data_IF_439223810210
#
_entry.id   IF_439223810210
#
_cell.length_a   1.000
_cell.length_b   1.000
_cell.length_c   1.000
_cell.angle_alpha   90.00
_cell.angle_beta   90.00
_cell.angle_gamma   90.00
#
_symmetry.space_group_name_H-M   'P 1'
#
loop_
_entity.id
_entity.type
_entity.pdbx_description
1 polymer ?
#
# COMPACT_ATOMS: atom_id res chain seq x y z
N UNK A 1 -4.04 56.54 69.72
CA UNK A 1 -4.13 57.13 68.81
C UNK A 1 -4.65 55.14 67.81
N UNK A 2 -5.65 55.32 67.46
CA UNK A 2 -6.17 54.27 67.13
C UNK A 2 -6.49 52.49 66.94
N UNK A 3 -7.82 52.57 67.25
CA UNK A 3 -8.62 51.23 66.73
C UNK A 3 -8.14 49.87 66.61
N UNK A 4 -9.23 48.88 66.93
CA UNK A 4 -10.38 47.65 66.56
C UNK A 4 -10.46 47.27 67.62
N UNK A 5 -11.88 46.79 67.95
CA UNK A 5 -12.78 46.28 67.41
C UNK A 5 -13.15 45.02 66.98
N UNK A 6 -14.00 44.38 67.56
CA UNK A 6 -14.66 42.83 66.88
C UNK A 6 -14.94 41.84 66.43
N UNK A 7 -14.92 40.58 66.38
CA UNK A 7 -16.16 39.91 67.01
C UNK A 7 -15.93 38.78 65.89
N UNK A 8 -15.98 37.64 65.90
CA UNK A 8 -16.43 36.52 65.22
C UNK A 8 -17.28 36.37 63.88
N UNK A 9 -16.82 36.54 62.58
CA UNK A 9 -17.96 36.65 61.22
C UNK A 9 -17.59 35.06 60.29
N UNK A 10 -18.05 34.26 60.36
CA UNK A 10 -18.44 33.43 59.34
C UNK A 10 -18.51 33.82 57.78
N UNK A 11 -17.51 33.29 57.47
CA UNK A 11 -17.31 33.52 55.88
C UNK A 11 -17.23 32.33 54.93
N UNK A 12 -18.25 31.54 54.71
CA UNK A 12 -18.29 30.44 53.70
C UNK A 12 -17.69 30.40 52.70
N UNK A 13 -16.73 29.76 52.17
CA UNK A 13 -15.58 29.27 50.89
C UNK A 13 -16.06 28.35 50.24
N UNK A 14 -16.44 28.54 49.36
CA UNK A 14 -17.49 28.17 48.49
C UNK A 14 -16.06 27.05 47.63
N UNK A 15 -15.80 25.58 47.42
CA UNK A 15 -14.91 24.58 46.78
C UNK A 15 -15.56 24.54 45.28
N UNK A 16 -14.98 25.39 44.64
CA UNK A 16 -15.40 24.97 42.91
C UNK A 16 -14.33 24.26 42.88
N UNK A 17 -15.03 22.74 42.49
CA UNK A 17 -14.61 21.80 41.99
C UNK A 17 -13.94 21.88 40.49
N UNK A 18 -12.75 22.36 40.45
CA UNK A 18 -12.65 22.65 39.18
C UNK A 18 -11.49 21.25 38.59
N UNK A 19 -12.30 20.32 37.58
CA UNK A 19 -11.28 18.81 37.12
C UNK A 19 -10.69 19.23 36.36
N UNK A 20 -9.49 19.99 36.79
CA UNK A 20 -8.22 19.56 35.75
C UNK A 20 -7.88 18.63 35.42
N UNK A 21 -8.80 18.25 34.49
CA UNK A 21 -8.27 16.83 33.24
C UNK A 21 -7.49 17.52 31.98
N UNK A 22 -5.96 17.59 33.27
CA UNK A 22 -4.87 17.20 32.57
C UNK A 22 -4.48 16.22 32.63
N UNK A 23 -5.01 14.98 31.96
CA UNK A 23 -4.54 13.76 31.62
C UNK A 23 -3.05 14.06 30.65
N UNK A 24 -1.74 14.05 30.84
CA UNK A 24 -0.84 14.18 30.35
C UNK A 24 -1.09 13.09 29.14
N UNK A 25 -1.30 13.99 27.44
CA UNK A 25 -1.10 13.21 26.27
C UNK A 25 -0.50 11.95 26.08
N UNK A 26 -0.64 10.80 26.68
CA UNK A 26 -0.20 9.98 26.16
C UNK A 26 0.83 9.74 24.82
N UNK A 27 2.14 9.77 24.37
CA UNK A 27 2.75 9.65 23.59
C UNK A 27 2.18 8.56 22.68
N UNK A 28 1.76 9.53 21.30
CA UNK A 28 1.02 8.82 20.52
C UNK A 28 2.43 7.82 19.57
N UNK A 29 2.40 6.20 20.07
CA UNK A 29 3.24 5.55 19.59
C UNK A 29 3.55 5.81 18.34
N UNK A 30 4.71 6.40 17.78
CA UNK A 30 4.48 6.45 16.57
C UNK A 30 5.38 5.55 15.95
N UNK A 31 4.67 5.21 14.79
CA UNK A 31 5.01 3.26 14.14
C UNK A 31 6.02 3.98 13.13
N UNK A 32 6.78 2.64 13.76
CA UNK A 32 8.85 2.23 13.31
C UNK A 32 8.93 0.95 13.26
N UNK A 33 9.42 0.68 11.92
CA UNK A 33 9.91 -0.73 11.76
C UNK A 33 11.68 -0.42 11.71
N UNK A 34 12.20 -0.85 12.10
CA UNK A 34 13.81 -0.93 11.73
C UNK A 34 14.21 -2.39 11.77
N UNK A 35 14.85 -2.31 10.31
CA UNK A 35 15.26 -4.02 9.47
C UNK A 35 16.97 -3.67 10.29
N UNK A 36 17.21 -5.12 11.09
CA UNK A 36 18.83 -4.69 11.10
C UNK A 36 19.26 -5.96 10.24
N UNK A 37 20.31 -5.65 9.66
CA UNK A 37 21.04 -6.65 8.90
C UNK A 37 21.94 -6.60 9.46
N UNK A 38 22.55 -8.16 8.97
CA UNK A 38 24.06 -8.13 9.84
C UNK A 38 23.99 -10.31 8.80
N UNK A 39 25.09 -10.33 8.30
CA UNK A 39 25.95 -11.48 7.68
C UNK A 39 26.10 -12.41 9.24
N UNK A 40 26.27 -13.53 8.10
CA UNK A 40 26.49 -14.84 8.86
C UNK A 40 27.81 -14.64 10.49
N UNK A 41 28.47 -13.57 10.30
CA UNK A 41 29.79 -13.51 11.46
C UNK A 41 29.39 -12.24 12.20
N UNK A 42 27.87 -11.87 12.21
CA UNK A 42 27.34 -10.52 12.75
C UNK A 42 28.01 -9.56 12.39
N UNK A 43 28.27 -9.03 11.29
CA UNK A 43 28.82 -7.68 11.10
C UNK A 43 27.82 -7.10 9.98
N UNK A 44 27.54 -5.81 10.10
CA UNK A 44 26.19 -4.61 9.52
C UNK A 44 26.44 -5.12 7.86
N UNK A 45 25.77 -5.49 7.51
CA UNK A 45 25.24 -5.44 5.73
C UNK A 45 24.78 -4.27 5.22
N UNK A 46 25.79 -3.19 4.77
CA UNK A 46 25.21 -1.91 4.40
C UNK A 46 24.55 -2.01 2.58
N UNK A 47 24.11 -1.55 2.25
CA UNK A 47 23.98 -0.59 1.03
C UNK A 47 22.98 -1.94 0.02
N UNK A 48 22.00 -2.56 0.71
CA UNK A 48 20.40 -3.52 0.35
C UNK A 48 19.59 -2.71 0.74
N UNK A 49 19.59 -2.93 -0.62
CA UNK A 49 17.85 -2.36 -1.28
C UNK A 49 16.90 -3.10 -0.66
N UNK A 50 15.81 -2.99 0.26
CA UNK A 50 14.76 -3.27 1.10
C UNK A 50 13.49 -3.22 -0.21
N UNK A 51 12.81 -4.00 -0.61
CA UNK A 51 11.25 -3.97 -1.02
C UNK A 51 10.53 -5.01 -0.24
N UNK A 52 9.49 -4.45 -0.18
CA UNK A 52 8.40 -5.12 1.18
C UNK A 52 7.23 -5.40 -0.02
N UNK A 53 6.14 -7.04 0.56
CA UNK A 53 4.71 -6.95 0.40
C UNK A 53 4.26 -7.65 1.39
N UNK A 54 2.82 -7.55 1.19
CA UNK A 54 2.34 -8.46 2.08
C UNK A 54 2.06 -9.91 1.45
N UNK A 55 2.65 -10.86 2.26
CA UNK A 55 2.13 -11.97 1.89
C UNK A 55 0.79 -12.86 2.00
N UNK A 56 0.57 -13.18 0.59
CA UNK A 56 -0.69 -13.62 0.77
C UNK A 56 -0.97 -15.15 -0.49
N UNK A 57 -1.80 -16.01 -0.39
CA UNK A 57 -1.78 -17.03 -1.13
C UNK A 57 -1.87 -17.03 -2.43
N UNK A 58 -2.23 -16.06 -2.72
CA UNK A 58 -2.66 -15.65 -4.44
C UNK A 58 -1.82 -15.15 -4.95
N UNK A 59 -0.68 -14.76 -4.37
CA UNK A 59 0.98 -14.35 -5.08
C UNK A 59 0.98 -15.32 -6.06
N UNK A 60 0.89 -14.76 -7.24
CA UNK A 60 1.62 -15.28 -8.62
C UNK A 60 2.97 -15.05 -9.12
N UNK A 61 4.01 -15.53 -8.91
CA UNK A 61 5.47 -15.43 -9.40
C UNK A 61 5.33 -15.76 -11.08
N UNK A 62 5.43 -14.23 -11.87
CA UNK A 62 5.24 -14.50 -12.95
C UNK A 62 6.58 -13.61 -13.61
N UNK A 63 7.54 -14.11 -13.83
CA UNK A 63 8.66 -13.50 -14.48
C UNK A 63 8.49 -12.95 -15.59
N UNK A 64 8.87 -11.52 -16.39
CA UNK A 64 8.72 -11.12 -17.56
C UNK A 64 7.59 -9.94 -17.67
N UNK A 65 6.61 -10.34 -16.57
CA UNK A 65 5.47 -8.97 -17.11
C UNK A 65 6.18 -7.46 -17.10
N UNK A 66 5.58 -7.06 -17.39
CA UNK A 66 5.66 -5.18 -17.10
C UNK A 66 4.40 -4.96 -16.69
N UNK A 67 4.10 -4.42 -14.99
CA UNK A 67 3.23 -4.08 -14.54
C UNK A 67 1.87 -2.80 -15.34
N UNK A 68 1.21 -3.69 -15.95
CA UNK A 68 0.54 -2.67 -17.04
C UNK A 68 -1.19 -3.16 -16.30
N UNK A 69 -1.61 -2.13 -15.58
CA UNK A 69 -3.00 -2.50 -15.08
C UNK A 69 -3.82 -1.67 -16.41
N UNK A 70 -4.49 -2.54 -17.21
CA UNK A 70 -5.38 -1.68 -18.00
C UNK A 70 -7.39 -1.44 -17.34
N UNK A 71 -7.39 -0.61 -17.43
CA UNK A 71 -8.95 0.37 -16.76
C UNK A 71 -10.14 0.44 -17.85
N UNK A 72 -10.96 -0.79 -18.13
CA UNK A 72 -11.89 0.17 -18.96
C UNK A 72 -13.29 0.36 -18.44
N UNK A 73 -14.08 0.90 -19.15
CA UNK A 73 -15.03 1.82 -18.79
C UNK A 73 -15.82 2.29 -20.53
N UNK A 74 -17.51 2.29 -19.73
CA UNK A 74 -18.29 2.62 -20.78
C UNK A 74 -19.15 3.73 -20.48
N UNK A 75 -19.95 4.95 -21.16
CA UNK A 75 -20.58 5.95 -21.03
C UNK A 75 -21.77 5.79 -21.76
N UNK A 76 -22.73 5.77 -21.27
CA UNK A 76 -24.40 5.68 -22.11
C UNK A 76 -24.35 7.34 -22.53
N UNK A 77 -24.01 8.06 -22.34
CA UNK A 77 -23.90 9.51 -22.75
C UNK A 77 -22.26 10.19 -22.35
N UNK A 78 -22.45 11.51 -22.88
CA UNK A 78 -21.15 12.41 -22.98
C UNK A 78 -20.59 13.20 -21.78
N UNK A 79 -19.49 12.78 -20.62
CA UNK A 79 -19.37 13.17 -19.72
C UNK A 79 -17.89 13.77 -19.28
N UNK A 80 -17.35 14.73 -18.56
CA UNK A 80 -16.28 15.22 -18.17
C UNK A 80 -15.92 13.56 -17.11
N UNK A 81 -14.75 13.25 -17.70
CA UNK A 81 -14.06 11.90 -16.69
C UNK A 81 -13.30 12.61 -16.06
N UNK A 82 -13.23 11.67 -14.30
CA UNK A 82 -11.67 12.40 -13.66
C UNK A 82 -11.41 10.52 -13.13
N UNK A 83 -10.45 10.27 -13.98
CA UNK A 83 -10.11 8.97 -12.85
C UNK A 83 -8.53 9.07 -11.86
N UNK A 84 -8.61 8.54 -11.17
CA UNK A 84 -7.01 9.07 -10.47
C UNK A 84 -6.76 7.90 -9.81
N UNK A 85 -5.27 7.55 -9.38
CA UNK A 85 -4.86 6.46 -8.74
C UNK A 85 -4.47 7.11 -7.11
N UNK A 86 -4.94 6.86 -6.22
CA UNK A 86 -4.50 7.33 -4.74
C UNK A 86 -4.03 5.87 -4.23
N UNK A 87 -2.92 6.36 -3.11
CA UNK A 87 -2.30 5.51 -2.34
C UNK A 87 -3.53 4.94 -0.95
N UNK A 88 -3.14 4.01 -0.25
CA UNK A 88 -4.06 3.30 0.53
C UNK A 88 -4.59 4.64 1.70
N UNK A 89 -3.94 5.61 2.09
CA UNK A 89 -4.57 6.77 2.60
C UNK A 89 -5.60 7.84 1.56
N UNK A 90 -6.00 7.31 0.64
CA UNK A 90 -6.78 8.67 0.02
C UNK A 90 -5.68 9.55 -0.98
N UNK A 91 -4.75 9.53 -0.75
CA UNK A 91 -3.92 10.66 -1.58
C UNK A 91 -3.87 10.15 -2.57
N UNK A 92 -4.24 11.13 -4.31
CA UNK A 92 -3.96 11.29 -5.25
C UNK A 92 -2.34 11.14 -5.74
N UNK A 93 -2.14 9.74 -5.99
CA UNK A 93 -0.80 9.63 -6.31
C UNK A 93 -0.45 9.97 -8.37
N UNK A 94 -1.37 9.75 -8.95
CA UNK A 94 -1.47 10.13 -10.50
C UNK A 94 -3.20 10.14 -10.76
N UNK A 95 -3.28 10.98 -11.94
CA UNK A 95 -4.32 11.41 -12.34
C UNK A 95 -4.25 10.79 -13.78
N UNK A 96 -5.34 9.68 -14.32
CA UNK A 96 -5.14 8.99 -15.40
C UNK A 96 -5.63 9.59 -16.84
N UNK A 97 -7.43 10.44 -16.40
CA UNK A 97 -7.49 11.00 -16.87
C UNK A 97 -8.30 12.23 -16.14
N UNK A 98 -8.33 13.06 -16.92
CA UNK A 98 -9.02 14.61 -16.51
C UNK A 98 -10.01 15.10 -18.03
N UNK A 99 -10.48 14.97 -18.41
CA UNK A 99 -11.06 15.15 -19.77
C UNK A 99 -12.48 14.98 -20.15
N UNK A 100 -13.20 15.85 -20.94
CA UNK A 100 -14.19 15.65 -21.19
C UNK A 100 -13.93 13.91 -22.72
N UNK A 101 -15.15 12.94 -22.12
CA UNK A 101 -15.69 11.87 -23.05
C UNK A 101 -17.09 11.69 -23.52
N UNK A 102 -16.58 11.44 -24.69
CA UNK A 102 -17.81 11.10 -25.77
C UNK A 102 -18.62 9.55 -25.02
N UNK A 103 -19.99 9.37 -25.63
CA UNK A 103 -20.99 7.77 -24.85
C UNK A 103 -19.64 6.75 -25.86
N UNK A 104 -19.26 5.93 -25.33
CA UNK A 104 -18.55 4.59 -25.68
C UNK A 104 -17.74 4.20 -24.62
N UNK A 105 -16.74 2.84 -25.16
CA UNK A 105 -16.33 2.41 -24.67
C UNK A 105 -14.26 2.98 -24.34
N UNK A 106 -14.27 3.10 -23.40
CA UNK A 106 -12.53 3.48 -23.05
C UNK A 106 -11.36 2.77 -22.35
N UNK A 107 -10.55 2.73 -22.89
CA UNK A 107 -9.36 1.67 -22.15
C UNK A 107 -8.33 3.07 -21.62
N UNK A 108 -7.89 2.55 -20.21
CA UNK A 108 -6.76 3.18 -19.55
C UNK A 108 -5.98 2.76 -19.01
N UNK A 109 -4.41 2.77 -19.85
CA UNK A 109 -3.73 1.86 -18.98
C UNK A 109 -2.56 3.02 -17.61
N UNK A 110 -2.86 2.38 -16.56
CA UNK A 110 -1.40 2.42 -15.62
C UNK A 110 -0.33 2.10 -15.54
N UNK A 111 1.20 2.12 -16.11
CA UNK A 111 2.17 1.50 -15.54
C UNK A 111 2.87 1.64 -14.29
N UNK A 112 1.70 1.59 -13.16
CA UNK A 112 2.75 1.78 -12.02
C UNK A 112 3.25 3.19 -11.79
N UNK A 113 3.31 4.36 -12.21
CA UNK A 113 4.30 5.18 -11.74
C UNK A 113 3.01 5.94 -11.27
N UNK A 114 3.78 7.38 -10.42
CA UNK A 114 3.05 8.42 -10.26
C UNK A 114 3.19 9.45 -11.05
N UNK A 115 2.40 10.79 -10.84
CA UNK A 115 2.59 11.87 -11.99
C UNK A 115 4.06 12.02 -12.59
N UNK A 116 5.06 11.94 -11.45
CA UNK A 116 6.16 12.19 -11.70
C UNK A 116 6.80 11.26 -12.40
N UNK A 117 6.38 10.27 -12.89
CA UNK A 117 7.05 9.76 -13.25
C UNK A 117 7.91 8.45 -12.79
N UNK A 118 7.57 8.35 -10.88
CA UNK A 118 8.46 7.69 -10.67
C UNK A 118 7.89 6.20 -10.59
N UNK A 119 8.39 4.92 -10.72
CA UNK A 119 7.90 3.93 -10.42
C UNK A 119 7.05 3.47 -8.81
N UNK A 120 5.82 2.90 -8.37
CA UNK A 120 5.47 3.13 -6.91
C UNK A 120 5.85 1.65 -6.42
N UNK A 121 6.04 1.60 -4.97
CA UNK A 121 6.12 0.56 -4.15
C UNK A 121 4.96 -0.19 -4.07
N UNK A 122 5.34 -1.73 -4.13
CA UNK A 122 4.42 -2.74 -3.54
C UNK A 122 3.61 -2.32 -2.73
N UNK A 123 2.13 -2.57 -2.77
CA UNK A 123 1.26 -1.81 -2.18
C UNK A 123 -0.14 -1.67 -2.38
N UNK A 124 -1.59 -1.50 -1.77
CA UNK A 124 -2.52 -1.60 -1.73
C UNK A 124 -2.42 0.07 -2.26
N UNK A 125 -3.90 0.02 -3.52
CA UNK A 125 -3.79 1.60 -3.98
C UNK A 125 -5.81 1.71 -4.82
N UNK A 126 -6.23 2.78 -4.97
CA UNK A 126 -7.06 2.73 -4.98
C UNK A 126 -7.30 3.46 -6.50
N UNK A 127 -8.35 2.79 -7.78
CA UNK A 127 -8.44 3.54 -8.37
C UNK A 127 -10.10 4.22 -8.12
N UNK A 128 -9.53 5.72 -8.33
CA UNK A 128 -11.23 6.44 -7.98
C UNK A 128 -11.93 6.83 -9.43
N UNK A 129 -12.87 6.65 -9.73
CA UNK A 129 -13.97 7.36 -10.92
C UNK A 129 -14.53 8.13 -10.63
N UNK A 130 -14.64 9.30 -11.44
CA UNK A 130 -16.04 10.23 -11.07
C UNK A 130 -16.38 10.71 -12.61
N UNK A 131 -17.70 10.31 -13.39
CA UNK A 131 -18.02 11.06 -14.24
C UNK A 131 -18.98 12.15 -13.79
N UNK A 132 -19.15 13.34 -14.53
CA UNK A 132 -19.67 14.43 -14.10
C UNK A 132 -20.35 14.60 -15.52
N UNK A 133 -21.66 15.46 -15.53
CA UNK A 133 -22.39 15.87 -16.96
C UNK A 133 -21.67 17.58 -17.03
N UNK A 134 -22.37 18.16 -17.98
CA UNK A 134 -21.70 19.31 -18.31
C UNK A 134 -22.37 20.54 -16.98
N UNK A 135 -23.37 19.92 -16.51
CA UNK A 135 -23.41 21.04 -15.36
C UNK A 135 -22.58 20.73 -13.80
N UNK A 136 -21.56 19.81 -14.19
CA UNK A 136 -20.99 19.56 -12.99
C UNK A 136 -21.63 18.48 -12.18
N UNK A 137 -22.89 17.52 -12.58
CA UNK A 137 -23.76 16.47 -11.72
C UNK A 137 -22.80 15.34 -11.85
N UNK A 138 -22.58 14.63 -10.88
CA UNK A 138 -22.14 13.17 -10.56
C UNK A 138 -23.47 12.25 -11.48
N UNK A 139 -22.80 11.51 -12.60
CA UNK A 139 -23.68 10.59 -12.72
C UNK A 139 -23.72 9.75 -12.34
N UNK A 140 -21.82 9.24 -12.06
CA UNK A 140 -21.28 7.69 -11.52
C UNK A 140 -20.06 8.48 -11.03
N UNK A 141 -19.97 7.34 -9.73
CA UNK A 141 -18.74 7.37 -8.98
C UNK A 141 -18.61 5.89 -8.36
N UNK A 142 -17.52 5.26 -8.92
CA UNK A 142 -16.97 4.15 -8.47
C UNK A 142 -15.36 4.09 -7.86
N UNK A 143 -15.26 3.35 -7.40
CA UNK A 143 -13.68 2.65 -6.29
C UNK A 143 -13.40 1.70 -6.87
N UNK A 144 -12.07 1.28 -7.28
CA UNK A 144 -11.08 -0.23 -7.12
C UNK A 144 -10.46 -0.53 -6.51
N UNK A 145 -10.06 -1.11 -5.64
CA UNK A 145 -9.03 -1.49 -5.13
C UNK A 145 -8.00 -2.92 -5.58
N UNK A 146 -6.88 -2.49 -5.94
CA UNK A 146 -5.77 -3.60 -6.22
C UNK A 146 -4.85 -3.14 -5.42
N UNK A 147 -3.83 -4.88 -5.58
CA UNK A 147 -2.61 -4.73 -5.04
C UNK A 147 -1.66 -5.06 -5.87
N UNK A 148 -0.80 -3.85 -5.47
CA UNK A 148 0.09 -3.93 -6.62
C UNK A 148 2.03 -5.10 -5.68
N UNK A 149 1.86 -6.16 -7.02
CA UNK A 149 3.28 -6.97 -6.13
C UNK A 149 4.08 -7.52 -7.43
N UNK A 150 4.15 -6.55 -8.41
CA UNK A 150 4.63 -6.22 -9.82
C UNK A 150 6.78 -6.04 -9.60
N UNK A 151 7.03 -4.94 -8.95
CA UNK A 151 8.01 -4.61 -9.17
C UNK A 151 8.18 -4.10 -7.20
N UNK A 152 10.02 -5.11 -7.49
CA UNK A 152 11.10 -4.89 -6.86
C UNK A 152 11.45 -3.06 -6.41
N UNK A 153 10.31 -2.21 -6.37
CA UNK A 153 10.93 -0.87 -5.88
C UNK A 153 11.42 -0.96 -4.55
N UNK A 154 12.93 -0.43 -4.78
CA UNK A 154 13.13 -0.50 -2.99
C UNK A 154 12.51 0.89 -1.94
N UNK A 155 12.24 0.41 -0.98
CA UNK A 155 11.15 1.63 0.02
C UNK A 155 12.82 2.07 0.89
N UNK A 156 13.42 1.35 0.95
CA UNK A 156 14.80 1.88 2.01
C UNK A 156 16.13 0.97 1.44
N UNK A 157 17.10 1.58 2.36
CA UNK A 157 18.28 0.71 1.77
C UNK A 157 19.13 1.06 3.05
N UNK A 158 20.07 0.06 3.54
CA UNK A 158 20.61 -0.39 4.83
C UNK A 158 21.67 0.60 5.13
N UNK A 159 21.88 1.67 5.51
CA UNK A 159 22.88 2.03 6.16
C UNK A 159 24.36 1.36 6.22
N UNK A 160 25.47 2.34 6.62
CA UNK A 160 26.51 1.43 7.46
C UNK A 160 26.44 0.83 8.48
N UNK A 161 25.57 0.96 9.38
CA UNK A 161 25.04 0.34 10.62
C UNK A 161 24.53 -1.12 10.11
N UNK A 162 24.08 -1.13 9.11
CA UNK A 162 23.16 -2.44 8.40
C UNK A 162 21.74 -2.09 8.89
N UNK A 163 21.20 -0.86 8.87
CA UNK A 163 19.97 -0.77 9.27
C UNK A 163 19.37 0.09 8.34
N UNK A 164 17.72 -0.24 7.79
CA UNK A 164 17.06 0.32 7.27
C UNK A 164 15.77 1.00 8.00
N UNK A 165 15.27 1.95 8.31
CA UNK A 165 14.24 2.09 9.01
C UNK A 165 12.90 3.10 7.83
N UNK A 166 11.78 2.17 8.27
CA UNK A 166 11.06 2.92 7.80
C UNK A 166 9.69 2.82 9.23
N UNK A 167 9.29 4.22 8.44
CA UNK A 167 8.02 5.09 9.33
C UNK A 167 6.92 5.07 8.16
N UNK A 168 7.02 5.52 7.37
CA UNK A 168 5.96 5.26 6.04
C UNK A 168 5.05 4.39 6.62
N UNK A 169 3.62 4.44 7.16
CA UNK A 169 3.31 3.25 7.16
C UNK A 169 1.99 2.79 6.39
N UNK A 170 2.15 3.37 4.81
CA UNK A 170 1.77 2.71 4.03
C UNK A 170 2.22 1.61 3.39
N UNK A 171 3.39 1.31 3.28
CA UNK A 171 4.23 -0.04 2.99
C UNK A 171 3.52 -1.19 3.66
N UNK A 172 2.75 -1.14 4.83
CA UNK A 172 2.24 -2.19 5.54
C UNK A 172 0.65 -2.14 5.82
N UNK A 173 -0.03 -2.37 4.17
CA UNK A 173 -0.93 -2.17 4.19
C UNK A 173 -2.41 -2.49 4.91
N UNK A 174 -2.06 -4.00 5.85
CA UNK A 174 -2.87 -4.73 6.84
C UNK A 174 -3.51 -3.67 7.90
N UNK A 175 -2.45 -2.64 8.19
CA UNK A 175 -2.75 -1.81 9.47
C UNK A 175 -4.11 -0.79 9.08
N UNK A 176 -4.51 -1.14 7.84
CA UNK A 176 -5.74 -0.28 7.24
C UNK A 176 -6.54 -0.92 6.92
N UNK A 177 -7.79 -0.55 8.10
CA UNK A 177 -9.46 -1.07 8.19
C UNK A 177 -9.49 -0.31 6.69
N UNK A 178 -9.57 -1.62 5.47
CA UNK A 178 -10.02 -1.70 4.63
C UNK A 178 -10.85 -2.87 4.05
N UNK A 179 -12.25 -2.55 3.52
CA UNK A 179 -12.76 -4.19 2.85
C UNK A 179 -11.84 -4.79 2.45
N UNK A 180 -12.20 -6.16 2.52
CA UNK A 180 -11.16 -7.70 2.03
C UNK A 180 -11.40 -7.28 0.42
N UNK A 181 -10.23 -7.50 -0.33
CA UNK A 181 -10.31 -7.55 -1.60
C UNK A 181 -10.79 -8.77 -2.08
N UNK A 182 -10.69 -9.01 -3.60
CA UNK A 182 -11.75 -10.20 -3.41
C UNK A 182 -10.39 -11.05 -4.91
N UNK A 183 -10.15 -11.92 -4.74
CA UNK A 183 -8.92 -12.53 -6.21
C UNK A 183 -10.06 -13.37 -6.95
N UNK A 184 -9.50 -13.30 -8.05
CA UNK A 184 -10.25 -13.99 -9.12
C UNK A 184 -9.35 -15.33 -10.11
N UNK A 185 -10.37 -15.93 -10.07
CA UNK A 185 -8.96 -17.12 -11.55
C UNK A 185 -9.18 -16.40 -12.94
N UNK A 186 -8.46 -17.11 -13.48
CA UNK A 186 -8.40 -16.72 -15.16
C UNK A 186 -9.16 -16.06 -16.00
N UNK A 187 -11.03 -16.16 -15.30
CA UNK A 187 -12.07 -15.79 -16.01
C UNK A 187 -12.51 -14.86 -15.66
N UNK A 188 -12.07 -14.30 -14.26
CA UNK A 188 -12.43 -13.49 -13.55
C UNK A 188 -13.71 -13.93 -12.46
N UNK A 189 -13.67 -15.08 -12.52
CA UNK A 189 -14.59 -15.91 -11.40
C UNK A 189 -13.81 -15.67 -9.88
N UNK A 190 -14.85 -15.08 -8.90
CA UNK A 190 -14.01 -15.04 -7.36
C UNK A 190 -13.69 -16.77 -6.92
N UNK A 191 -12.43 -16.99 -6.61
CA UNK A 191 -11.87 -17.86 -5.76
C UNK A 191 -11.45 -17.27 -4.39
N UNK A 192 -12.26 -16.03 -3.47
CA UNK A 192 -11.61 -16.10 -2.25
C UNK A 192 -11.65 -14.69 -2.28
N UNK A 193 -11.59 -14.05 -0.39
CA UNK A 193 -11.12 -13.19 0.02
C UNK A 193 -9.84 -12.85 0.18
N UNK A 194 -8.98 -12.15 -0.83
CA UNK A 194 -7.46 -11.48 -0.54
C UNK A 194 -7.82 -11.01 0.78
N UNK A 195 -7.32 -11.38 1.90
CA UNK A 195 -7.04 -10.37 2.99
C UNK A 195 -5.18 -9.68 3.14
N UNK A 196 -5.36 -9.05 3.76
CA UNK A 196 -4.11 -8.64 4.17
C UNK A 196 -3.64 -9.01 5.70
N UNK A 197 -2.56 -9.90 5.87
CA UNK A 197 -2.18 -9.61 6.94
C UNK A 197 -1.09 -9.02 7.81
N UNK A 198 -0.60 -9.33 8.92
CA UNK A 198 0.77 -9.02 9.78
C UNK A 198 1.88 -9.48 8.73
N UNK A 199 1.69 -10.52 8.39
CA UNK A 199 3.02 -11.41 7.24
C UNK A 199 3.14 -10.64 6.16
N UNK A 200 4.70 -10.17 6.40
CA UNK A 200 5.40 -9.86 4.97
C UNK A 200 6.56 -10.20 4.25
N UNK A 201 6.30 -10.18 3.29
CA UNK A 201 8.10 -10.76 2.54
C UNK A 201 8.73 -9.63 2.56
N UNK A 202 10.09 -9.65 2.77
CA UNK A 202 10.72 -8.70 2.83
C UNK A 202 12.11 -9.09 1.87
N UNK A 203 12.54 -8.31 0.72
CA UNK A 203 13.24 -8.93 -0.48
C UNK A 203 14.79 -7.65 -0.15
N UNK A 204 15.95 -8.50 0.54
CA UNK A 204 16.93 -7.74 0.56
C UNK A 204 17.75 -8.11 -0.88
N UNK A 205 18.13 -7.08 -1.47
CA UNK A 205 18.76 -7.15 -2.80
C UNK A 205 20.13 -6.37 -2.63
N UNK A 206 21.35 -6.76 -3.16
CA UNK A 206 22.40 -6.06 -3.23
C UNK A 206 22.82 -5.20 -4.84
N UNK A 207 24.20 -5.20 -4.43
CA UNK A 207 24.40 -4.05 -5.87
C UNK A 207 24.61 -5.20 -6.90
N UNK A 208 24.60 -6.34 -6.82
CA UNK A 208 25.26 -7.64 -8.21
C UNK A 208 24.16 -8.60 -8.03
N UNK A 209 22.46 -7.86 -7.21
CA UNK A 209 21.31 -8.21 -7.63
C UNK A 209 21.03 -9.76 -7.30
N UNK A 210 21.91 -10.04 -6.02
CA UNK A 210 21.73 -11.45 -5.53
C UNK A 210 20.49 -11.21 -4.19
N UNK A 211 19.37 -11.84 -4.28
CA UNK A 211 18.20 -11.40 -3.67
C UNK A 211 18.18 -12.87 -2.89
N UNK A 212 17.56 -12.35 -1.62
CA UNK A 212 16.90 -12.39 -0.35
C UNK A 212 15.37 -12.78 0.05
N UNK A 213 14.91 -13.73 0.54
CA UNK A 213 13.56 -13.15 0.81
C UNK A 213 13.37 -13.49 2.32
N UNK A 214 12.84 -12.88 3.63
CA UNK A 214 12.54 -13.20 4.60
C UNK A 214 10.57 -12.98 4.40
N UNK A 215 10.51 -14.10 5.42
CA UNK A 215 8.86 -13.80 5.74
C UNK A 215 8.77 -13.30 7.17
N UNK A 216 8.40 -12.38 7.86
CA UNK A 216 7.86 -11.74 8.79
C UNK A 216 6.68 -10.56 9.54
N UNK A 217 5.91 -11.38 10.41
CA UNK A 217 5.05 -10.56 10.88
C UNK A 217 5.79 -9.03 11.19
N UNK A 218 4.69 -8.18 11.02
CA UNK A 218 4.71 -6.72 11.17
C UNK A 218 3.69 -5.95 12.11
N UNK A 219 3.85 -5.94 13.29
CA UNK A 219 2.69 -5.56 14.13
C UNK A 219 3.09 -3.82 14.19
N UNK A 220 1.38 -3.26 14.81
CA UNK A 220 1.50 -2.68 15.17
C UNK A 220 2.85 -1.78 16.27
N UNK A 221 3.26 -0.21 15.92
CA UNK A 221 3.98 0.18 17.01
C UNK A 221 5.24 0.04 16.84
N UNK A 222 6.57 0.14 17.84
CA UNK A 222 7.86 0.52 17.13
C UNK A 222 8.50 -1.35 17.43
N UNK A 223 9.37 -1.83 16.36
CA UNK A 223 9.86 -2.89 16.16
C UNK A 223 11.26 -2.73 15.36
N UNK A 224 11.44 -3.74 16.28
CA UNK A 224 13.23 -4.32 15.70
C UNK A 224 12.96 -5.65 14.72
N UNK A 225 13.00 -6.01 13.57
CA UNK A 225 13.54 -6.78 12.55
C UNK A 225 14.88 -7.18 12.49
N UNK A 226 15.54 -8.22 13.41
CA UNK A 226 16.98 -8.86 13.10
C UNK A 226 16.99 -9.74 11.84
N UNK A 227 17.58 -9.22 10.94
CA UNK A 227 17.83 -10.62 9.66
C UNK A 227 19.16 -10.91 9.44
N UNK A 228 19.21 -11.94 8.64
CA UNK A 228 20.77 -12.75 8.76
C UNK A 228 20.62 -12.64 6.58
N UNK A 229 21.97 -11.72 6.18
CA UNK A 229 22.01 -12.05 5.13
C UNK A 229 23.30 -13.05 4.78
N UNK A 230 22.68 -14.24 3.89
CA UNK A 230 23.50 -14.91 3.65
C UNK A 230 24.77 -14.51 2.55
N UNK A 231 24.43 -13.90 1.47
CA UNK A 231 24.83 -13.39 0.36
C UNK A 231 24.79 -13.27 -0.94
N UNK A 232 23.01 -14.20 -0.51
CA UNK A 232 22.14 -14.20 -1.16
C UNK A 232 22.48 -15.78 -2.55
N UNK A 233 21.68 -16.71 -1.81
CA UNK A 233 21.74 -18.14 -2.76
C UNK A 233 20.51 -17.66 -4.03
N UNK A 234 20.98 -17.74 -5.13
CA UNK A 234 19.94 -17.56 -6.23
C UNK A 234 18.70 -18.39 -5.73
N UNK A 235 17.39 -18.01 -5.58
CA UNK A 235 16.75 -18.98 -5.86
C UNK A 235 16.64 -20.40 -6.13
N UNK A 236 16.78 -21.42 -6.05
CA UNK A 236 16.41 -22.60 -6.47
C UNK A 236 14.85 -22.34 -7.77
N UNK A 237 15.52 -22.79 -8.77
CA UNK A 237 14.40 -22.75 -9.66
C UNK A 237 13.05 -23.58 -9.00
N UNK A 238 12.14 -23.43 -8.69
CA UNK A 238 10.85 -23.44 -8.00
C UNK A 238 10.52 -25.11 -8.52
N UNK A 239 11.03 -26.26 -8.22
CA UNK A 239 10.15 -27.57 -8.44
C UNK A 239 8.94 -28.01 -9.20
N UNK A 240 8.62 -27.04 -8.43
CA UNK A 240 6.76 -27.11 -9.15
C UNK A 240 6.20 -25.20 -9.60
N UNK A 241 7.73 -24.66 -10.18
CA UNK A 241 7.32 -23.58 -11.19
C UNK A 241 6.62 -23.91 -12.28
N UNK A 242 5.25 -24.10 -11.80
CA UNK A 242 4.48 -24.55 -13.42
C UNK A 242 5.43 -23.35 -14.36
N UNK A 243 5.82 -23.34 -15.67
CA UNK A 243 5.89 -22.29 -16.56
C UNK A 243 5.41 -22.45 -17.56
N UNK A 244 4.16 -21.30 -17.19
CA UNK A 244 2.83 -21.78 -18.40
C UNK A 244 4.19 -20.72 -19.61
N UNK A 245 4.30 -21.69 -20.47
CA UNK A 245 5.31 -21.23 -21.54
C UNK A 245 4.31 -20.26 -22.19
N UNK A 246 5.00 -19.01 -22.56
CA UNK A 246 4.10 -18.67 -23.18
C UNK A 246 3.80 -19.07 -24.78
N UNK A 247 1.84 -19.60 -24.93
CA UNK A 247 1.37 -20.11 -25.70
C UNK A 247 0.30 -19.25 -25.96
N UNK A 248 0.74 -18.37 -27.24
CA UNK A 248 0.03 -17.54 -28.04
C UNK A 248 -0.79 -16.43 -27.77
N UNK A 249 -0.14 -15.65 -28.18
CA UNK A 249 -1.01 -14.26 -27.87
C UNK A 249 -2.28 -14.31 -28.92
N UNK A 250 -3.27 -14.77 -27.95
CA UNK A 250 -4.54 -14.30 -28.87
C UNK A 250 -5.03 -12.88 -28.11
N UNK A 251 -5.59 -12.28 -29.95
CA UNK A 251 -6.04 -10.70 -29.48
C UNK A 251 -7.02 -10.82 -28.56
N UNK A 252 -7.28 -10.25 -27.63
CA UNK A 252 -9.03 -10.30 -26.85
C UNK A 252 -10.11 -9.35 -27.54
N UNK A 253 -10.88 -10.24 -28.01
CA UNK A 253 -12.09 -9.63 -28.58
C UNK A 253 -12.79 -8.32 -27.28
N UNK A 254 -13.43 -7.58 -27.63
CA UNK A 254 -13.67 -5.87 -26.86
C UNK A 254 -15.28 -6.22 -25.86
N UNK A 255 -15.29 -6.64 -24.64
CA UNK A 255 -16.24 -6.61 -24.02
C UNK A 255 -16.30 -5.72 -22.75
N UNK A 256 -17.04 -4.86 -22.37
CA UNK A 256 -17.38 -3.97 -20.59
C UNK A 256 -17.41 -4.29 -19.96
N UNK A 257 -16.30 -5.07 -18.91
CA UNK A 257 -16.64 -5.45 -17.38
C UNK A 257 -16.00 -4.60 -16.96
N UNK A 258 -16.12 -4.06 -15.59
CA UNK A 258 -14.37 -3.91 -14.51
C UNK A 258 -13.95 -5.24 -14.02
N UNK A 259 -14.09 -6.30 -15.42
CA UNK A 259 -13.00 -7.15 -15.00
C UNK A 259 -12.32 -7.79 -16.03
N UNK A 260 -11.15 -8.32 -15.52
CA UNK A 260 -9.51 -8.17 -16.05
C UNK A 260 -9.56 -9.49 -17.34
N UNK A 261 -9.00 -8.90 -18.43
CA UNK A 261 -8.49 -9.85 -19.73
C UNK A 261 -7.38 -10.15 -18.82
N UNK A 262 -7.10 -11.17 -18.28
CA UNK A 262 -6.04 -11.20 -17.04
C UNK A 262 -6.06 -10.77 -15.68
N UNK A 263 -7.20 -12.03 -14.99
CA UNK A 263 -7.71 -12.05 -13.87
C UNK A 263 -6.61 -12.62 -12.81
N UNK A 264 -5.47 -11.17 -12.48
CA UNK A 264 -5.00 -11.44 -11.07
C UNK A 264 -4.76 -10.44 -10.47
N UNK A 265 -5.08 -10.47 -9.42
CA UNK A 265 -5.34 -8.29 -8.16
C UNK A 265 -3.57 -8.82 -7.88
N UNK A 266 -3.00 -9.64 -8.17
CA UNK A 266 -1.73 -9.25 -8.23
C UNK A 266 -0.92 -9.05 -9.91
N UNK A 267 -0.65 -7.79 -10.20
CA UNK A 267 0.11 -7.86 -11.53
C UNK A 267 1.49 -8.33 -11.13
#
# INVERSE_FOLDING_TARGET
>A
MKRLVCLSLVLLLLTVSACSDDDPATPVETFKVTFQVRDTAGDPVAGLKLSLFNDNPYLQWKAGIAALTTIQFTHEVACHATLTVEDIEGNTVRILADNPLAAGVFNIAWDARDGEGTHLPGGRYTFRYVARDNAGVTLFEDTRDILMTAFYVPVATTDADGKAVLTDRRHFPHFYDRPAMMATDENGLPIGPLVLTSDMRIFLEDGDRNLEVYERAVEAGAQLLELVWTGGIPPAPAENAVILKAADVIDPEPEFELGLPHPNPFN
#
